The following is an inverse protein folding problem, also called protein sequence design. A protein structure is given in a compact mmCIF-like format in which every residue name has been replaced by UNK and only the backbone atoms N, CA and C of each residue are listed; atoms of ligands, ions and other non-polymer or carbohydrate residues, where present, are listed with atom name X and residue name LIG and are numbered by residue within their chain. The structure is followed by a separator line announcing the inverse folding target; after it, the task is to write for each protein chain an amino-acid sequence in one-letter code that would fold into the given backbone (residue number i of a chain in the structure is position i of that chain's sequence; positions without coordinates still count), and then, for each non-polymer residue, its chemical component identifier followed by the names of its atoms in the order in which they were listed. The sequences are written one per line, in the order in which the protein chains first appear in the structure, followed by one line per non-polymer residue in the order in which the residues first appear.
data_IF_709208196772
#
_entry.id   IF_709208196772
#
_cell.length_a   1.000
_cell.length_b   1.000
_cell.length_c   1.000
_cell.angle_alpha   90.00
_cell.angle_beta   90.00
_cell.angle_gamma   90.00
#
_symmetry.space_group_name_H-M   'P 1'
#
loop_
_entity.id
_entity.type
_entity.pdbx_description
1 polymer ?
#
# COMPACT_ATOMS: atom_id res chain seq x y z
N UNK A 1 29.60 -77.62 -10.91
CA UNK A 1 29.04 -78.35 -9.80
C UNK A 1 27.79 -77.40 -9.19
N UNK A 2 26.75 -78.03 -9.05
CA UNK A 2 26.27 -79.28 -8.33
C UNK A 2 26.75 -79.27 -7.24
N UNK A 3 26.04 -79.40 -6.20
CA UNK A 3 24.39 -80.61 -6.00
C UNK A 3 24.86 -79.46 -4.69
N UNK A 4 23.11 -79.28 -3.97
CA UNK A 4 22.17 -79.56 -3.09
C UNK A 4 21.17 -78.74 -2.83
N UNK A 5 19.80 -78.35 -2.68
CA UNK A 5 18.70 -79.35 -2.27
C UNK A 5 18.81 -79.46 -1.17
N UNK A 6 17.46 -79.10 -0.11
CA UNK A 6 16.32 -79.60 0.31
C UNK A 6 15.29 -78.67 0.91
N UNK A 7 14.32 -79.40 1.63
CA UNK A 7 12.63 -78.34 0.92
C UNK A 7 12.44 -78.89 2.22
N UNK A 8 11.62 -77.76 2.72
CA UNK A 8 10.58 -77.04 3.29
C UNK A 8 9.34 -77.81 5.00
N UNK A 9 8.66 -77.39 5.88
CA UNK A 9 8.20 -76.66 5.69
C UNK A 9 7.71 -75.32 6.78
N UNK A 10 7.39 -74.87 7.28
CA UNK A 10 6.23 -74.07 8.09
C UNK A 10 6.78 -74.17 9.92
N UNK A 11 6.47 -73.05 10.41
CA UNK A 11 5.41 -72.28 11.78
C UNK A 11 7.39 -72.29 12.86
N UNK A 12 7.33 -70.76 13.03
CA UNK A 12 7.66 -70.15 14.24
C UNK A 12 8.20 -69.19 14.01
N UNK A 13 8.00 -68.01 13.63
CA UNK A 13 7.77 -66.64 14.57
C UNK A 13 8.72 -66.55 15.44
N UNK A 14 9.69 -65.73 14.96
CA UNK A 14 9.76 -64.33 15.71
C UNK A 14 11.23 -63.74 15.40
N UNK A 15 11.16 -62.25 14.91
CA UNK A 15 12.63 -61.33 14.93
C UNK A 15 13.54 -61.95 13.23
N UNK A 16 12.95 -61.21 12.87
CA UNK A 16 13.96 -60.28 11.73
C UNK A 16 13.25 -59.33 10.62
N UNK A 17 12.48 -58.52 10.89
CA UNK A 17 11.87 -57.59 10.28
C UNK A 17 12.97 -55.95 10.68
N UNK A 18 14.37 -56.01 10.27
CA UNK A 18 15.19 -54.93 10.42
C UNK A 18 15.91 -55.36 9.03
N UNK A 19 15.42 -54.70 8.04
CA UNK A 19 15.98 -54.06 6.64
C UNK A 19 14.85 -53.98 5.77
N UNK A 20 15.16 -52.17 5.12
CA UNK A 20 14.59 -51.90 3.98
C UNK A 20 13.12 -51.14 4.38
N UNK A 21 13.26 -49.89 5.34
CA UNK A 21 12.47 -49.14 5.16
C UNK A 21 12.86 -47.55 5.31
N UNK A 22 14.39 -47.63 4.75
CA UNK A 22 14.98 -46.16 4.86
C UNK A 22 15.28 -45.64 3.74
N UNK A 23 14.44 -45.61 2.37
CA UNK A 23 14.58 -45.00 1.45
C UNK A 23 13.38 -44.82 1.49
N UNK A 24 13.21 -43.37 1.28
CA UNK A 24 11.28 -42.40 1.02
C UNK A 24 10.85 -41.87 2.07
N UNK A 25 11.81 -42.04 3.21
CA UNK A 25 11.44 -41.15 4.50
C UNK A 25 12.15 -39.94 4.46
N UNK A 26 11.83 -39.07 3.47
CA UNK A 26 11.46 -37.31 2.60
C UNK A 26 10.28 -37.13 4.64
N UNK A 27 10.88 -37.20 5.64
CA UNK A 27 9.96 -36.14 6.13
C UNK A 27 10.21 -34.76 5.95
N UNK A 28 9.56 -34.53 5.49
CA UNK A 28 9.76 -32.80 5.61
C UNK A 28 9.61 -32.32 6.62
N UNK A 29 11.09 -31.76 7.17
CA UNK A 29 11.64 -31.68 8.28
C UNK A 29 10.42 -30.10 8.60
N UNK A 30 9.58 -30.09 9.83
CA UNK A 30 8.90 -29.19 9.74
C UNK A 30 9.56 -27.97 10.14
N UNK A 31 9.66 -26.79 9.78
CA UNK A 31 9.96 -25.64 10.18
C UNK A 31 10.21 -25.71 11.54
N UNK A 32 10.95 -24.95 11.95
CA UNK A 32 11.41 -24.92 14.08
C UNK A 32 10.27 -23.21 14.04
N UNK A 33 9.03 -24.28 14.62
CA UNK A 33 7.89 -23.06 14.99
C UNK A 33 8.77 -21.89 15.84
N UNK A 34 9.13 -21.93 16.51
CA UNK A 34 9.88 -21.06 17.75
C UNK A 34 10.83 -19.90 16.50
N UNK A 35 11.26 -20.64 15.84
CA UNK A 35 12.41 -19.95 15.53
C UNK A 35 11.67 -18.64 14.16
N UNK A 36 10.50 -19.92 13.60
CA UNK A 36 9.42 -18.85 12.34
C UNK A 36 8.99 -17.85 13.04
N UNK A 37 8.13 -17.89 14.39
CA UNK A 37 7.92 -16.72 15.61
C UNK A 37 8.87 -16.01 15.63
N UNK A 38 9.62 -16.32 16.13
CA UNK A 38 10.76 -14.97 16.64
C UNK A 38 11.25 -14.22 15.28
N UNK A 39 11.40 -14.91 14.12
CA UNK A 39 11.71 -14.17 13.04
C UNK A 39 10.71 -13.47 12.41
N UNK A 40 9.27 -13.96 12.37
CA UNK A 40 8.67 -12.27 12.57
C UNK A 40 8.34 -11.52 13.59
N UNK A 41 8.48 -11.73 14.63
CA UNK A 41 8.68 -10.56 15.76
C UNK A 41 10.02 -9.53 15.47
N UNK A 42 10.67 -10.11 15.03
CA UNK A 42 12.42 -9.55 14.69
C UNK A 42 12.26 -8.45 13.15
N UNK A 43 11.45 -8.66 12.30
CA UNK A 43 10.83 -8.28 11.45
C UNK A 43 9.39 -7.31 11.47
N UNK A 44 8.95 -7.34 12.10
CA UNK A 44 7.64 -6.46 12.59
C UNK A 44 8.30 -5.56 13.77
N UNK A 45 9.65 -5.84 14.37
CA UNK A 45 10.03 -4.53 15.02
C UNK A 45 10.74 -3.97 14.20
N UNK A 46 11.61 -4.76 13.06
CA UNK A 46 12.34 -3.08 11.97
C UNK A 46 11.51 -2.13 11.67
N UNK A 47 9.96 -2.57 12.08
CA UNK A 47 8.87 -1.50 11.02
C UNK A 47 8.24 -0.83 12.07
N UNK A 48 8.70 -0.48 13.53
CA UNK A 48 8.42 0.06 14.53
C UNK A 48 7.39 -0.56 15.60
N UNK A 49 7.06 -1.45 15.39
CA UNK A 49 6.34 -2.22 15.93
C UNK A 49 6.30 -3.73 17.06
N UNK A 50 5.60 -3.88 17.71
CA UNK A 50 5.65 -5.03 18.51
C UNK A 50 4.78 -6.13 18.44
N UNK A 51 5.33 -7.30 18.34
CA UNK A 51 4.24 -8.74 17.95
C UNK A 51 4.62 -9.48 19.15
N UNK A 52 3.67 -9.67 19.79
CA UNK A 52 4.19 -10.79 21.23
C UNK A 52 2.74 -12.26 20.32
N UNK A 53 3.44 -13.37 20.98
CA UNK A 53 2.51 -14.31 21.01
C UNK A 53 2.59 -15.23 22.75
N UNK A 54 1.29 -15.37 23.33
CA UNK A 54 1.22 -15.91 24.14
C UNK A 54 1.63 -17.95 23.85
N UNK A 55 1.58 -18.24 23.41
CA UNK A 55 2.42 -19.69 22.81
C UNK A 55 2.49 -19.86 21.10
N UNK A 56 3.21 -21.00 20.79
CA UNK A 56 3.69 -21.30 19.57
C UNK A 56 3.14 -22.95 19.68
N UNK A 57 2.48 -23.11 18.81
CA UNK A 57 1.86 -24.61 18.51
C UNK A 57 2.53 -25.47 17.26
N UNK A 58 2.66 -25.89 16.95
CA UNK A 58 3.72 -26.67 15.89
C UNK A 58 2.77 -28.02 15.39
N UNK A 59 2.17 -28.50 14.53
CA UNK A 59 1.66 -29.56 13.82
C UNK A 59 2.16 -29.78 12.09
N UNK A 60 2.67 -30.67 12.27
CA UNK A 60 3.64 -30.57 10.97
C UNK A 60 3.92 -29.65 10.25
N UNK A 61 3.71 -29.19 9.02
CA UNK A 61 4.18 -27.82 8.63
C UNK A 61 3.13 -26.81 9.06
N UNK A 62 2.14 -26.76 9.81
CA UNK A 62 1.61 -26.21 10.49
C UNK A 62 1.83 -25.40 11.73
N UNK A 63 1.67 -23.94 11.76
CA UNK A 63 1.96 -23.72 12.70
C UNK A 63 1.01 -22.51 13.37
N UNK A 64 0.29 -22.29 14.83
CA UNK A 64 -0.22 -21.47 15.64
C UNK A 64 0.29 -20.67 15.70
N UNK A 65 0.19 -19.37 16.17
CA UNK A 65 1.12 -18.38 16.82
C UNK A 65 -0.52 -17.97 17.63
N UNK A 66 -0.55 -18.21 19.09
CA UNK A 66 -1.76 -18.44 19.82
C UNK A 66 -1.90 -17.09 20.78
N UNK A 67 -3.03 -16.31 20.83
CA UNK A 67 -2.85 -15.10 21.59
C UNK A 67 -1.97 -14.00 21.24
N UNK A 68 -1.86 -13.90 19.74
CA UNK A 68 -0.94 -13.01 18.92
C UNK A 68 -1.48 -11.85 19.53
N UNK A 69 -0.68 -10.59 19.31
CA UNK A 69 -1.02 -8.99 20.01
C UNK A 69 0.16 -8.59 19.37
N UNK A 70 -0.42 -7.27 18.72
CA UNK A 70 0.20 -6.01 18.30
C UNK A 70 0.33 -4.69 18.86
N UNK A 71 1.65 -4.32 18.79
CA UNK A 71 1.72 -2.99 19.07
C UNK A 71 2.31 -2.00 18.23
N UNK A 72 1.84 -0.79 17.93
CA UNK A 72 2.46 0.08 16.67
C UNK A 72 3.41 1.22 17.52
N UNK A 73 4.15 1.14 18.12
CA UNK A 73 5.19 1.99 18.96
C UNK A 73 5.29 2.96 19.14
N UNK A 74 5.63 3.52 18.26
CA UNK A 74 5.63 5.14 16.64
C UNK A 74 4.35 6.09 17.20
N UNK A 75 3.03 5.12 17.35
CA UNK A 75 1.71 5.85 16.97
C UNK A 75 1.13 5.78 17.88
N UNK A 76 1.03 4.70 19.19
CA UNK A 76 0.28 4.47 19.83
C UNK A 76 1.01 3.40 21.14
N UNK A 77 0.59 3.77 22.33
CA UNK A 77 0.82 2.03 23.41
C UNK A 77 0.12 1.30 23.44
N UNK A 78 -0.98 1.71 22.81
CA UNK A 78 -2.48 0.31 22.87
C UNK A 78 -1.82 -1.01 22.08
N UNK A 79 -2.27 -1.97 23.18
CA UNK A 79 -1.82 -2.97 22.50
C UNK A 79 -3.46 -3.47 21.43
N UNK A 80 -3.18 -4.41 20.47
CA UNK A 80 -4.58 -4.67 19.99
C UNK A 80 -4.43 -6.22 19.43
N UNK A 81 -4.97 -6.35 20.51
CA UNK A 81 -5.40 -8.36 20.32
C UNK A 81 -5.96 -8.64 19.01
N UNK A 82 -4.92 -10.03 18.44
CA UNK A 82 -5.26 -10.04 17.21
C UNK A 82 -5.89 -11.56 17.51
N UNK A 83 -5.69 -12.14 18.34
CA UNK A 83 -6.57 -13.24 19.10
C UNK A 83 -5.14 -14.86 18.03
N UNK A 84 -5.71 -15.82 17.57
CA UNK A 84 -5.10 -17.06 16.83
C UNK A 84 -4.60 -16.73 15.79
N UNK A 85 -3.28 -16.76 15.15
CA UNK A 85 -2.65 -16.74 13.75
C UNK A 85 -2.25 -17.96 13.18
N UNK A 86 -2.73 -18.44 12.18
CA UNK A 86 -2.49 -19.63 11.81
C UNK A 86 -1.90 -19.10 10.49
N UNK A 87 -0.31 -20.17 10.63
CA UNK A 87 0.05 -20.18 9.58
C UNK A 87 0.62 -21.84 8.89
N UNK A 88 0.11 -21.73 7.61
CA UNK A 88 0.03 -23.02 6.81
C UNK A 88 0.98 -23.34 5.67
N UNK A 89 1.62 -24.75 5.81
CA UNK A 89 2.78 -25.04 4.80
C UNK A 89 4.15 -24.53 5.13
N UNK A 90 4.01 -23.97 6.37
CA UNK A 90 5.67 -23.56 6.66
C UNK A 90 7.18 -24.55 6.06
N UNK A 91 7.78 -23.62 5.43
CA UNK A 91 8.88 -24.48 4.75
C UNK A 91 9.90 -23.43 5.41
N UNK A 92 11.43 -24.73 5.60
CA UNK A 92 12.69 -23.66 5.38
C UNK A 92 12.74 -23.20 3.76
N UNK A 93 13.64 -21.93 4.08
CA UNK A 93 13.71 -21.48 2.81
C UNK A 93 15.48 -21.82 2.63
N UNK A 94 16.11 -21.80 1.15
CA UNK A 94 17.27 -22.25 1.29
C UNK A 94 18.54 -21.64 1.88
N UNK A 95 18.15 -19.93 1.74
CA UNK A 95 18.59 -19.32 2.42
C UNK A 95 19.00 -18.96 3.85
N UNK A 96 17.91 -20.30 4.62
CA UNK A 96 17.99 -20.47 6.08
C UNK A 96 16.94 -18.78 6.20
N UNK A 97 15.63 -18.54 5.69
CA UNK A 97 14.70 -18.05 5.89
C UNK A 97 13.48 -18.79 5.51
N UNK A 98 12.24 -18.65 5.86
CA UNK A 98 11.14 -19.18 6.00
C UNK A 98 10.09 -18.96 4.32
N UNK A 99 9.62 -19.76 3.73
CA UNK A 99 8.62 -20.07 2.92
C UNK A 99 6.99 -20.28 3.67
N UNK A 100 5.61 -19.38 3.89
CA UNK A 100 4.73 -19.76 4.77
C UNK A 100 3.62 -19.65 3.28
N UNK A 101 2.92 -21.07 2.58
CA UNK A 101 2.24 -20.99 1.87
C UNK A 101 1.02 -20.25 2.23
N UNK A 102 0.28 -19.98 3.43
CA UNK A 102 -0.47 -19.00 3.59
C UNK A 102 -0.69 -18.75 5.39
N UNK A 103 -0.81 -17.27 5.28
CA UNK A 103 -1.23 -17.00 6.99
C UNK A 103 -2.66 -16.56 6.82
N UNK A 104 -3.38 -17.07 7.77
CA UNK A 104 -4.93 -16.67 8.46
C UNK A 104 -4.96 -16.08 9.31
N UNK A 105 -5.26 -15.07 9.73
CA UNK A 105 -5.26 -13.99 10.40
C UNK A 105 -6.92 -13.87 11.08
N UNK A 106 -7.49 -14.05 12.26
CA UNK A 106 -8.90 -14.24 12.66
C UNK A 106 -9.27 -12.81 12.52
N UNK A 107 -10.73 -12.32 12.25
CA UNK A 107 -11.40 -11.51 12.40
C UNK A 107 -11.42 -10.73 13.80
N UNK A 108 -11.13 -9.63 13.33
CA UNK A 108 -10.42 -8.50 14.69
C UNK A 108 -11.42 -7.84 14.35
N UNK A 109 -11.48 -7.71 15.84
CA UNK A 109 -13.11 -6.55 16.71
C UNK A 109 -12.18 -5.55 17.35
N UNK A 110 -12.38 -4.32 17.05
CA UNK A 110 -11.44 -2.99 18.03
C UNK A 110 -12.95 -2.69 18.21
N UNK A 111 -13.09 -2.34 19.68
CA UNK A 111 -14.40 -1.97 20.42
C UNK A 111 -14.10 -0.84 21.18
N UNK A 112 -12.30 -0.48 21.63
CA UNK A 112 -11.94 0.37 22.63
C UNK A 112 -11.87 2.30 22.36
N UNK A 113 -13.19 2.76 22.60
CA UNK A 113 -13.50 3.47 22.96
C UNK A 113 -14.98 3.59 23.40
N UNK A 114 -15.15 4.91 24.44
CA UNK A 114 -16.62 4.79 25.22
C UNK A 114 -17.88 5.34 24.70
N UNK A 115 -17.47 5.59 23.05
CA UNK A 115 -18.36 5.78 21.88
C UNK A 115 -18.60 4.17 21.24
N UNK A 116 -19.80 3.76 21.02
CA UNK A 116 -19.64 2.70 20.12
C UNK A 116 -19.81 2.77 18.50
N UNK A 117 -19.33 4.38 18.02
CA UNK A 117 -18.82 4.90 16.93
C UNK A 117 -17.76 4.53 16.54
N UNK A 118 -16.45 4.46 17.12
CA UNK A 118 -15.39 4.26 16.46
C UNK A 118 -15.31 2.21 16.57
N UNK A 119 -16.18 1.64 17.20
CA UNK A 119 -15.64 0.21 16.42
C UNK A 119 -15.40 0.05 15.13
N UNK A 120 -14.33 -0.71 15.45
CA UNK A 120 -13.83 -1.14 13.55
C UNK A 120 -13.73 -2.79 13.66
N UNK A 121 -14.37 -3.58 12.59
CA UNK A 121 -13.97 -5.01 12.34
C UNK A 121 -13.00 -5.46 11.13
N UNK A 122 -12.43 -5.95 11.08
CA UNK A 122 -11.37 -6.13 10.36
C UNK A 122 -11.62 -8.16 10.00
N UNK A 123 -11.65 -8.63 8.31
CA UNK A 123 -12.50 -10.19 8.34
C UNK A 123 -11.99 -10.25 7.20
N UNK A 124 -11.82 -11.61 7.60
CA UNK A 124 -11.00 -12.81 6.04
C UNK A 124 -9.64 -12.46 6.05
N UNK A 125 -8.85 -11.68 6.47
CA UNK A 125 -7.58 -11.96 6.44
C UNK A 125 -6.62 -12.92 6.11
N UNK A 126 -6.33 -13.17 4.51
CA UNK A 126 -5.01 -13.61 4.92
C UNK A 126 -3.92 -13.17 3.68
N UNK A 127 -2.76 -14.30 4.04
CA UNK A 127 -1.79 -13.43 2.68
C UNK A 127 -1.43 -15.26 2.25
N UNK A 128 -0.89 -14.87 0.82
CA UNK A 128 -0.42 -16.15 0.63
C UNK A 128 0.98 -15.83 -0.24
N UNK A 129 1.95 -17.35 -0.15
CA UNK A 129 3.48 -17.12 -0.33
C UNK A 129 4.52 -16.17 0.37
N UNK A 130 4.34 -16.09 1.59
CA UNK A 130 4.99 -15.00 2.79
C UNK A 130 6.40 -15.53 2.05
N UNK A 131 7.40 -15.30 1.72
CA UNK A 131 8.62 -15.00 2.25
C UNK A 131 9.11 -13.96 3.30
N UNK A 132 9.76 -15.10 3.99
CA UNK A 132 10.23 -14.36 5.30
C UNK A 132 11.91 -14.98 5.11
N UNK A 133 12.02 -13.32 5.25
CA UNK A 133 13.50 -13.62 5.12
C UNK A 133 14.82 -13.91 6.04
N UNK A 134 16.29 -14.45 5.68
CA UNK A 134 16.91 -14.99 6.66
C UNK A 134 17.32 -14.20 8.14
N UNK A 135 17.74 -14.29 8.79
CA UNK A 135 17.92 -13.70 10.00
C UNK A 135 19.79 -13.10 9.64
N UNK A 136 20.56 -13.79 8.89
CA UNK A 136 21.78 -13.53 8.12
C UNK A 136 21.37 -12.88 6.94
N UNK A 137 20.57 -12.51 5.91
CA UNK A 137 19.79 -12.12 4.88
C UNK A 137 20.51 -10.28 4.95
N UNK A 138 21.78 -10.31 3.58
CA UNK A 138 22.50 -9.09 3.73
C UNK A 138 22.14 -8.30 2.66
N UNK A 139 21.95 -7.35 2.73
CA UNK A 139 20.99 -6.22 1.41
C UNK A 139 19.58 -5.68 1.76
N UNK A 140 19.40 -5.20 1.28
CA UNK A 140 18.17 -4.13 0.84
C UNK A 140 16.98 -5.39 0.45
N UNK A 141 17.28 -5.74 -0.74
CA UNK A 141 15.87 -6.59 -1.48
C UNK A 141 15.88 -7.72 -0.58
N UNK A 142 16.52 -8.47 -0.35
CA UNK A 142 17.01 -10.11 0.72
C UNK A 142 16.04 -9.99 1.75
N UNK A 143 17.10 -8.65 2.64
CA UNK A 143 15.57 -8.40 4.01
C UNK A 143 14.40 -7.85 3.96
N UNK A 144 13.58 -8.04 2.82
CA UNK A 144 12.31 -7.70 2.51
C UNK A 144 11.39 -9.13 2.73
N UNK A 145 10.20 -8.48 3.85
CA UNK A 145 9.24 -9.92 4.04
C UNK A 145 8.40 -9.49 2.63
N UNK A 146 8.23 -10.29 1.86
CA UNK A 146 7.74 -10.09 0.60
C UNK A 146 6.35 -11.36 0.77
N UNK A 147 5.69 -11.25 -0.11
CA UNK A 147 4.04 -12.16 -0.64
C UNK A 147 3.69 -11.84 -1.75
N UNK A 148 3.14 -12.92 -2.40
CA UNK A 148 2.47 -12.74 -3.66
C UNK A 148 0.80 -12.21 -3.56
N UNK A 149 -0.13 -12.55 -2.85
CA UNK A 149 -1.02 -12.03 -2.00
C UNK A 149 -1.55 -11.96 -1.13
N UNK A 150 -2.12 -10.79 -0.68
CA UNK A 150 -2.70 -10.43 0.34
C UNK A 150 -4.00 -9.53 -0.04
N UNK A 151 -5.20 -10.72 0.46
CA UNK A 151 -6.36 -10.16 0.97
C UNK A 151 -7.32 -9.93 2.61
N UNK A 152 -7.94 -9.30 1.99
CA UNK A 152 -8.77 -8.62 3.45
C UNK A 152 -10.53 -8.88 2.59
N UNK A 153 -11.29 -9.59 3.49
CA UNK A 153 -12.49 -9.73 2.57
C UNK A 153 -13.49 -8.14 2.98
N UNK A 154 -13.70 -8.09 4.16
CA UNK A 154 -14.13 -6.99 4.38
C UNK A 154 -13.38 -6.04 5.68
N UNK A 155 -13.15 -4.24 5.77
CA UNK A 155 -13.01 -3.50 6.87
C UNK A 155 -14.18 -2.65 6.81
N UNK A 156 -14.77 -2.99 8.55
CA UNK A 156 -16.07 -2.08 8.65
C UNK A 156 -16.04 -0.66 9.93
N UNK A 157 -16.08 -0.07 9.63
CA UNK A 157 -15.89 1.36 10.82
C UNK A 157 -17.01 1.63 10.98
N UNK A 158 -17.58 2.07 12.72
CA UNK A 158 -18.83 2.50 13.22
C UNK A 158 -20.02 1.90 12.94
N UNK A 159 -20.91 2.00 12.69
CA UNK A 159 -22.24 1.63 12.00
C UNK A 159 -23.00 1.32 10.30
N UNK A 160 -22.23 0.68 9.59
CA UNK A 160 -22.22 0.58 8.04
C UNK A 160 -24.20 0.64 7.68
N UNK A 161 -24.08 1.39 6.84
CA UNK A 161 -25.45 1.73 6.57
C UNK A 161 -26.14 3.11 7.17
N UNK A 162 -25.78 3.39 8.25
CA UNK A 162 -26.02 4.60 8.85
C UNK A 162 -25.18 5.44 9.28
N UNK A 163 -23.73 5.04 10.39
CA UNK A 163 -23.30 6.50 10.51
C UNK A 163 -21.88 5.54 10.52
N UNK A 164 -21.25 5.13 9.57
CA UNK A 164 -20.12 4.10 9.39
C UNK A 164 -19.73 3.65 7.64
N UNK A 165 -18.76 3.31 7.70
CA UNK A 165 -18.24 2.52 6.12
C UNK A 165 -17.70 1.58 5.83
N UNK A 166 -18.00 0.44 4.89
CA UNK A 166 -17.44 -0.68 4.98
C UNK A 166 -16.61 -0.56 3.56
N UNK A 167 -15.05 -1.30 3.85
CA UNK A 167 -14.24 -1.37 2.52
C UNK A 167 -14.34 -2.51 2.45
N UNK A 168 -14.44 -3.63 0.98
CA UNK A 168 -14.58 -4.52 0.64
C UNK A 168 -13.99 -5.21 -0.64
N UNK A 169 -13.54 -6.84 -0.47
CA UNK A 169 -12.78 -6.96 -1.21
C UNK A 169 -11.36 -6.18 -1.74
N UNK A 170 -10.67 -6.20 -0.98
CA UNK A 170 -9.24 -6.05 -0.58
C UNK A 170 -7.89 -6.81 -1.21
N UNK A 171 -7.67 -6.60 -2.48
CA UNK A 171 -6.36 -7.53 -3.28
C UNK A 171 -5.79 -6.62 -3.52
N UNK A 172 -4.47 -7.37 -2.89
CA UNK A 172 -3.07 -6.66 -3.09
C UNK A 172 -2.21 -8.01 -3.49
N UNK A 173 -1.79 -7.62 -5.06
CA UNK A 173 -1.02 -8.80 -5.95
C UNK A 173 0.30 -8.01 -6.09
N UNK A 174 1.53 -9.04 -5.37
CA UNK A 174 2.74 -8.94 -5.90
C UNK A 174 3.71 -9.92 -7.04
N UNK A 175 4.04 -9.53 -8.10
CA UNK A 175 4.98 -10.20 -8.88
C UNK A 175 6.53 -10.11 -8.46
N UNK A 176 6.52 -11.00 -8.08
CA UNK A 176 8.31 -10.95 -7.34
C UNK A 176 8.79 -12.56 -8.09
N UNK A 177 8.05 -12.48 -9.06
CA UNK A 177 9.10 -13.85 -10.35
C UNK A 177 10.34 -13.73 -10.84
N UNK A 178 10.54 -12.41 -11.08
CA UNK A 178 11.77 -11.50 -11.83
C UNK A 178 12.05 -10.50 -10.32
N UNK A 179 12.04 -10.42 -9.17
CA UNK A 179 12.37 -9.41 -8.15
C UNK A 179 13.71 -8.70 -8.08
N UNK A 180 14.74 -9.30 -8.41
CA UNK A 180 16.02 -8.77 -8.76
C UNK A 180 15.98 -7.43 -9.99
N UNK A 181 14.90 -7.64 -10.93
CA UNK A 181 15.17 -7.06 -12.13
C UNK A 181 13.85 -5.74 -11.81
N UNK A 182 12.93 -6.17 -11.40
CA UNK A 182 11.31 -5.97 -11.47
C UNK A 182 10.49 -6.47 -9.95
N UNK A 183 9.76 -5.43 -9.60
CA UNK A 183 8.52 -6.04 -9.09
C UNK A 183 7.37 -5.52 -9.34
N UNK A 184 6.05 -6.33 -9.89
CA UNK A 184 5.04 -5.58 -10.44
C UNK A 184 4.07 -5.61 -9.24
N UNK A 185 3.16 -4.62 -9.10
CA UNK A 185 2.25 -4.79 -7.90
C UNK A 185 1.18 -4.20 -8.56
N UNK A 186 -0.15 -4.63 -8.24
CA UNK A 186 -2.22 -4.42 -8.46
C UNK A 186 -2.63 -4.57 -6.95
N UNK A 187 -3.49 -3.57 -6.89
CA UNK A 187 -4.20 -3.18 -5.83
C UNK A 187 -5.91 -3.10 -6.27
N UNK A 188 -6.71 -3.52 -5.69
CA UNK A 188 -7.84 -3.67 -6.00
C UNK A 188 -8.71 -3.54 -4.85
N UNK A 189 -9.21 -2.27 -4.74
CA UNK A 189 -10.60 -2.29 -3.34
C UNK A 189 -11.88 -2.40 -4.52
N UNK A 190 -12.93 -2.94 -4.54
CA UNK A 190 -13.94 -3.24 -5.06
C UNK A 190 -15.19 -2.45 -4.91
N UNK A 191 -15.19 -2.30 -3.19
CA UNK A 191 -16.38 -1.54 -2.92
C UNK A 191 -15.77 -0.52 -1.39
N UNK A 192 -16.19 0.58 -1.69
CA UNK A 192 -16.37 1.48 -0.48
C UNK A 192 -17.08 1.99 -0.39
N UNK A 193 -17.94 1.95 0.64
CA UNK A 193 -19.57 2.36 1.04
C UNK A 193 -19.30 3.42 2.31
N UNK A 194 -19.78 4.53 2.33
CA UNK A 194 -19.81 5.47 3.48
C UNK A 194 -21.28 5.83 3.85
N UNK A 195 -21.84 5.91 4.72
CA UNK A 195 -22.55 6.35 4.81
C UNK A 195 -23.06 7.70 6.54
N UNK A 196 -23.15 8.77 6.04
CA UNK A 196 -22.59 9.38 7.07
C UNK A 196 -24.14 9.99 7.93
N UNK A 197 -24.01 10.00 8.87
CA UNK A 197 -25.24 9.76 9.95
C UNK A 197 -25.72 11.68 10.20
N UNK A 198 -26.96 11.73 10.60
CA UNK A 198 -27.36 13.67 10.80
C UNK A 198 -26.80 14.32 11.67
N UNK A 199 -26.16 13.90 12.44
CA UNK A 199 -25.49 14.26 13.28
C UNK A 199 -24.50 15.96 13.29
N UNK A 200 -24.35 15.83 12.24
CA UNK A 200 -23.81 16.84 11.35
C UNK A 200 -22.27 16.62 11.03
N UNK A 201 -21.26 16.01 11.34
CA UNK A 201 -20.04 15.36 10.47
C UNK A 201 -20.06 14.86 9.18
N UNK A 202 -21.16 14.72 8.90
CA UNK A 202 -21.22 14.63 7.24
C UNK A 202 -20.06 15.70 6.24
N UNK A 203 -18.63 15.33 5.86
CA UNK A 203 -18.07 16.27 4.51
C UNK A 203 -19.04 16.43 3.64
N UNK A 204 -19.56 15.42 3.51
CA UNK A 204 -20.15 15.45 2.03
C UNK A 204 -21.77 16.64 1.58
N UNK A 205 -22.16 16.78 3.50
CA UNK A 205 -23.39 17.78 3.64
C UNK A 205 -23.47 18.97 1.84
N UNK A 206 -22.30 19.65 2.10
CA UNK A 206 -22.05 20.40 1.16
C UNK A 206 -22.57 20.29 -0.50
N UNK A 207 -22.60 19.00 -0.76
CA UNK A 207 -22.50 18.50 -1.96
C UNK A 207 -24.21 17.59 -2.17
N UNK A 208 -24.74 17.84 -1.10
CA UNK A 208 -26.69 17.34 -0.60
C UNK A 208 -26.42 15.74 -0.83
N UNK A 209 -24.98 15.08 -0.44
CA UNK A 209 -24.90 13.97 -0.66
C UNK A 209 -24.99 13.34 1.23
N UNK A 210 -25.37 12.14 1.51
CA UNK A 210 -24.78 11.24 2.47
C UNK A 210 -24.10 10.13 2.38
N UNK A 211 -24.39 9.67 1.18
CA UNK A 211 -23.60 8.40 0.88
C UNK A 211 -22.56 8.85 -0.18
N UNK A 212 -21.26 7.69 0.14
CA UNK A 212 -20.05 7.80 -0.82
C UNK A 212 -19.78 6.36 -1.18
N UNK A 213 -20.12 6.24 -2.72
CA UNK A 213 -19.68 5.09 -3.18
C UNK A 213 -18.35 5.06 -3.72
N UNK A 214 -17.50 4.28 -3.74
CA UNK A 214 -16.36 4.40 -5.06
C UNK A 214 -15.06 2.97 -4.97
N UNK A 215 -14.96 2.77 -5.93
CA UNK A 215 -13.79 2.05 -6.42
C UNK A 215 -12.35 1.79 -6.31
N UNK A 216 -11.27 1.47 -6.06
CA UNK A 216 -10.34 2.11 -6.61
C UNK A 216 -9.23 0.68 -6.90
N UNK A 217 -8.72 1.22 -8.27
CA UNK A 217 -7.58 0.35 -8.74
C UNK A 217 -6.61 1.22 -9.03
N UNK A 218 -5.22 -0.15 -8.74
CA UNK A 218 -3.94 0.43 -8.35
C UNK A 218 -3.03 -0.38 -9.50
N UNK A 219 -2.02 0.48 -10.14
CA UNK A 219 -0.70 -0.75 -10.75
C UNK A 219 0.06 -0.38 -11.09
N UNK A 220 1.55 -0.64 -10.88
CA UNK A 220 2.49 -0.34 -11.10
C UNK A 220 3.73 -1.41 -10.82
N UNK A 221 4.65 -0.86 -10.87
CA UNK A 221 5.90 -1.20 -10.98
C UNK A 221 7.26 -0.88 -10.71
N UNK A 222 8.16 -1.72 -9.77
CA UNK A 222 9.25 -0.89 -9.35
C UNK A 222 10.83 -1.88 -9.88
N UNK A 223 11.73 -1.08 -10.49
CA UNK A 223 12.99 -1.63 -10.45
C UNK A 223 14.15 -1.81 -9.38
N UNK A 224 14.13 -2.96 -8.84
CA UNK A 224 15.53 -2.42 -7.86
C UNK A 224 16.54 -1.88 -8.19
N UNK A 225 17.08 -2.53 -9.45
CA UNK A 225 18.13 -1.86 -9.54
C UNK A 225 18.65 -0.75 -10.29
N UNK A 226 17.75 -0.32 -10.79
CA UNK A 226 17.71 1.44 -11.61
C UNK A 226 16.97 2.34 -10.79
N UNK A 227 16.47 1.65 -9.45
CA UNK A 227 15.27 2.72 -8.95
C UNK A 227 13.88 3.17 -9.39
N UNK A 228 13.84 2.78 -10.71
CA UNK A 228 12.72 3.19 -11.23
C UNK A 228 11.43 2.86 -10.71
N UNK A 229 10.49 3.69 -10.64
CA UNK A 229 9.08 3.14 -10.07
C UNK A 229 8.19 3.92 -11.38
N UNK A 230 7.24 3.05 -11.66
CA UNK A 230 5.81 3.70 -12.28
C UNK A 230 4.88 3.58 -11.63
N UNK A 231 4.12 4.25 -11.59
CA UNK A 231 2.28 3.90 -10.85
C UNK A 231 1.64 4.32 -12.04
N UNK A 232 1.39 3.19 -12.98
CA UNK A 232 0.92 2.89 -14.23
C UNK A 232 -0.78 3.44 -14.55
N UNK A 233 -1.30 3.46 -13.12
CA UNK A 233 -2.86 3.81 -12.88
C UNK A 233 -2.70 3.69 -11.36
N UNK A 234 -3.56 4.55 -10.98
CA UNK A 234 -4.53 5.13 -9.40
C UNK A 234 -5.60 5.80 -9.57
N UNK A 235 -6.40 4.91 -9.67
CA UNK A 235 -8.44 5.08 -10.07
C UNK A 235 -8.83 5.31 -9.00
N UNK A 236 -9.18 6.38 -8.98
CA UNK A 236 -10.59 6.11 -7.78
C UNK A 236 -11.83 6.51 -8.25
N UNK A 237 -12.96 5.27 -8.64
CA UNK A 237 -13.62 6.10 -9.25
C UNK A 237 -15.17 6.16 -8.25
N UNK A 238 -15.53 7.05 -7.86
CA UNK A 238 -16.09 7.60 -6.87
C UNK A 238 -17.78 7.87 -7.15
N UNK A 239 -18.86 7.09 -7.63
CA UNK A 239 -20.52 7.15 -7.74
C UNK A 239 -20.84 8.39 -7.52
N UNK A 240 -21.50 8.69 -8.61
CA UNK A 240 -21.71 9.90 -8.79
C UNK A 240 -21.05 11.48 -8.78
N UNK A 241 -19.97 11.39 -8.51
CA UNK A 241 -18.75 12.24 -8.33
C UNK A 241 -18.21 12.38 -9.15
N UNK A 242 -17.12 11.41 -9.93
CA UNK A 242 -16.37 11.23 -10.98
C UNK A 242 -15.09 10.70 -10.80
N UNK A 243 -14.11 10.29 -11.75
CA UNK A 243 -12.93 9.08 -11.83
C UNK A 243 -12.07 10.31 -11.37
N UNK A 244 -10.84 9.81 -10.39
CA UNK A 244 -9.55 10.23 -10.40
C UNK A 244 -8.22 9.67 -10.88
N UNK A 245 -7.75 9.50 -11.56
CA UNK A 245 -6.88 8.70 -11.98
C UNK A 245 -5.36 9.80 -11.76
N UNK A 246 -4.53 9.00 -11.18
CA UNK A 246 -2.93 9.47 -11.23
C UNK A 246 -1.75 8.49 -11.86
N UNK A 247 -1.39 9.05 -12.60
CA UNK A 247 -0.10 8.25 -13.29
C UNK A 247 1.06 8.63 -12.98
N UNK A 248 2.13 8.18 -12.66
CA UNK A 248 3.72 8.58 -11.99
C UNK A 248 4.59 8.13 -12.63
N UNK A 249 6.14 8.79 -12.98
CA UNK A 249 7.36 7.74 -13.33
C UNK A 249 7.96 8.70 -12.07
N UNK A 250 8.99 7.92 -11.29
CA UNK A 250 9.79 8.36 -10.31
C UNK A 250 10.90 7.47 -10.82
N UNK A 251 12.32 7.86 -10.14
CA UNK A 251 13.48 7.33 -10.09
C UNK A 251 14.30 7.37 -9.00
N UNK A 252 15.53 6.67 -8.76
CA UNK A 252 16.48 7.25 -7.59
C UNK A 252 15.78 6.53 -6.37
N UNK A 253 14.48 5.67 -6.70
CA UNK A 253 14.40 4.94 -5.41
C UNK A 253 14.43 3.20 -5.75
N UNK A 254 16.09 3.22 -5.97
CA UNK A 254 17.18 2.56 -4.98
C UNK A 254 17.47 1.74 -4.24
N UNK A 255 18.23 0.66 -4.30
CA UNK A 255 18.48 -0.35 -3.00
C UNK A 255 19.60 0.23 -2.32
N UNK A 256 20.78 1.28 -2.40
CA UNK A 256 21.34 2.32 -1.85
C UNK A 256 20.19 3.19 -1.20
N UNK A 257 19.24 4.07 -1.81
CA UNK A 257 18.18 4.71 -1.20
C UNK A 257 17.53 4.29 -0.05
N UNK A 258 16.79 2.59 -0.08
CA UNK A 258 16.37 1.77 0.63
C UNK A 258 16.92 1.78 1.76
N UNK A 259 18.21 1.48 1.76
CA UNK A 259 19.13 0.79 2.99
C UNK A 259 19.53 2.61 3.59
N UNK A 260 19.15 4.00 2.82
CA UNK A 260 19.75 5.04 3.69
C UNK A 260 18.15 5.00 4.51
N UNK A 261 17.69 4.68 3.88
CA UNK A 261 16.13 5.05 4.84
C UNK A 261 16.02 4.58 6.09
N UNK A 262 16.46 3.03 5.50
CA UNK A 262 16.08 2.32 6.90
C UNK A 262 17.24 2.38 8.24
N UNK A 263 18.54 2.93 7.80
CA UNK A 263 19.25 3.12 8.46
C UNK A 263 19.18 4.56 9.27
N UNK A 264 18.46 5.29 8.59
CA UNK A 264 18.12 6.74 9.10
C UNK A 264 16.97 6.48 10.20
N UNK A 265 15.81 5.51 9.89
CA UNK A 265 14.69 5.20 10.72
C UNK A 265 15.31 4.81 12.01
N UNK A 266 16.11 3.42 11.74
CA UNK A 266 17.06 2.74 12.75
C UNK A 266 17.68 4.07 14.19
N UNK A 267 18.43 5.00 13.37
CA UNK A 267 18.99 5.80 14.01
C UNK A 267 18.12 6.88 14.95
N UNK A 268 16.96 7.04 13.89
CA UNK A 268 15.76 8.18 14.82
C UNK A 268 15.16 7.27 15.57
N UNK A 269 14.95 5.47 15.83
CA UNK A 269 14.03 5.43 16.73
C UNK A 269 14.96 5.13 18.02
N UNK A 270 16.43 5.48 18.39
CA UNK A 270 17.86 5.18 19.22
C UNK A 270 17.97 5.82 19.87
N UNK A 271 18.07 7.22 19.45
CA UNK A 271 18.42 8.14 19.75
C UNK A 271 17.63 9.30 19.67
N UNK A 272 17.68 9.94 21.07
CA UNK A 272 16.81 11.85 20.91
C UNK A 272 17.87 12.30 20.26
N UNK A 273 17.62 12.07 19.04
CA UNK A 273 19.06 12.42 17.75
C UNK A 273 18.69 14.35 17.73
N UNK A 274 19.64 14.98 17.35
CA UNK A 274 19.89 16.05 17.05
C UNK A 274 18.64 16.38 15.33
N UNK A 275 17.77 17.09 15.52
CA UNK A 275 16.64 17.29 14.61
C UNK A 275 17.78 17.71 13.70
N UNK A 276 18.58 18.34 13.64
CA UNK A 276 19.33 18.86 12.64
C UNK A 276 20.47 17.91 11.97
N UNK A 277 20.59 16.69 12.30
CA UNK A 277 21.25 15.86 11.35
C UNK A 277 20.35 14.80 11.11
N UNK A 278 19.40 14.66 11.70
CA UNK A 278 18.09 14.22 10.83
C UNK A 278 17.66 14.77 9.65
N UNK A 279 17.66 16.07 9.65
CA UNK A 279 17.03 17.04 8.74
C UNK A 279 18.26 17.24 7.02
N UNK A 280 19.67 16.75 7.92
CA UNK A 280 20.57 16.77 6.50
C UNK A 280 20.26 15.25 6.23
N UNK A 281 20.19 13.98 6.68
CA UNK A 281 20.00 12.86 6.03
C UNK A 281 18.67 12.58 5.66
N UNK A 282 17.91 13.65 5.80
CA UNK A 282 16.37 13.26 4.96
C UNK A 282 16.20 14.17 3.57
N UNK A 283 17.46 15.59 3.40
CA UNK A 283 17.90 16.21 2.19
C UNK A 283 18.89 15.42 1.52
N UNK A 284 19.53 14.59 2.06
CA UNK A 284 20.49 14.16 1.12
C UNK A 284 20.10 12.71 0.15
N UNK A 285 18.62 12.22 0.88
CA UNK A 285 17.79 11.45 0.69
C UNK A 285 17.10 11.99 -0.48
N UNK A 286 16.35 13.09 -0.60
CA UNK A 286 15.53 14.27 -1.51
C UNK A 286 16.50 14.52 -2.61
N UNK A 287 17.94 14.24 -2.83
CA UNK A 287 18.78 14.22 -3.90
C UNK A 287 18.71 13.29 -4.90
N UNK A 288 18.66 12.18 -4.64
CA UNK A 288 18.40 11.00 -5.24
C UNK A 288 17.11 10.53 -5.67
N UNK A 289 16.16 11.26 -4.93
CA UNK A 289 14.93 11.14 -5.69
C UNK A 289 14.54 11.73 -7.13
N UNK A 290 13.79 11.46 -7.84
CA UNK A 290 13.71 12.32 -9.51
C UNK A 290 12.15 12.08 -10.04
N UNK A 291 11.56 12.75 -10.12
CA UNK A 291 10.18 13.06 -11.11
C UNK A 291 10.57 13.21 -12.66
N UNK A 292 9.71 12.16 -13.26
CA UNK A 292 10.21 12.18 -14.64
C UNK A 292 9.00 12.35 -15.30
N UNK A 293 7.79 11.92 -14.48
CA UNK A 293 6.55 12.11 -15.07
C UNK A 293 5.57 12.16 -14.10
N UNK A 294 4.41 12.70 -14.15
CA UNK A 294 3.63 12.79 -13.37
C UNK A 294 2.05 13.39 -13.86
N UNK A 295 0.90 12.98 -13.58
CA UNK A 295 -0.07 13.52 -14.55
C UNK A 295 -1.50 12.84 -13.68
N UNK A 296 -2.42 13.89 -13.21
CA UNK A 296 -3.55 13.33 -12.78
C UNK A 296 -4.79 14.11 -13.84
N UNK A 297 -5.84 13.38 -13.81
CA UNK A 297 -6.80 13.54 -14.55
C UNK A 297 -8.12 12.94 -13.67
N UNK A 298 -9.15 14.32 -13.72
CA UNK A 298 -9.94 14.21 -13.31
C UNK A 298 -11.69 14.13 -14.46
N UNK A 299 -11.84 13.00 -14.42
CA UNK A 299 -13.00 12.63 -15.30
C UNK A 299 -14.59 13.04 -14.47
N UNK A 300 -15.20 14.22 -14.61
CA UNK A 300 -16.06 14.58 -14.08
C UNK A 300 -17.51 13.97 -14.69
N UNK A 301 -18.40 13.53 -13.50
CA UNK A 301 -19.65 13.36 -13.17
C UNK A 301 -20.64 13.75 -13.04
N UNK A 302 -20.63 14.38 -11.94
CA UNK A 302 -21.29 15.44 -11.10
C UNK A 302 -20.54 16.33 -9.84
N UNK A 303 -19.53 16.02 -9.79
CA UNK A 303 -18.69 16.96 -8.12
C UNK A 303 -18.74 18.24 -9.00
N UNK A 304 -18.22 18.76 -10.01
CA UNK A 304 -17.93 20.22 -10.47
C UNK A 304 -19.31 21.25 -10.42
N UNK A 305 -20.32 20.07 -11.19
CA UNK A 305 -21.78 20.75 -10.82
C UNK A 305 -22.47 20.81 -9.25
N UNK A 306 -22.13 19.80 -8.52
CA UNK A 306 -22.91 20.02 -7.18
C UNK A 306 -21.87 20.82 -6.45
N UNK A 307 -20.21 20.99 -6.54
CA UNK A 307 -19.85 22.19 -5.59
C UNK A 307 -19.60 24.01 -6.42
N UNK A 308 -19.80 23.73 -7.96
CA UNK A 308 -20.32 25.32 -8.27
C UNK A 308 -21.81 25.53 -7.82
N UNK A 309 -22.80 24.90 -7.98
CA UNK A 309 -24.16 24.67 -6.78
C UNK A 309 -24.09 25.26 -5.43
N UNK A 310 -23.21 24.60 -5.05
CA UNK A 310 -23.28 24.71 -3.26
C UNK A 310 -22.55 26.52 -3.35
N UNK A 311 -21.58 27.23 -3.83
CA UNK A 311 -20.91 28.11 -4.14
C UNK A 311 -21.75 28.80 -4.55
N UNK A 312 -21.90 28.70 -5.55
CA UNK A 312 -23.19 30.06 -5.64
C UNK A 312 -23.99 30.34 -4.87
N UNK A 313 -24.91 29.26 -4.53
CA UNK A 313 -26.15 29.27 -3.49
C UNK A 313 -25.78 30.52 -1.95
N UNK A 314 -24.20 30.04 -2.21
CA UNK A 314 -23.65 31.18 -0.49
C UNK A 314 -22.93 32.65 -1.46
N UNK A 315 -23.63 33.09 -2.31
CA UNK A 315 -23.31 34.42 -2.98
C UNK A 315 -24.48 34.66 -3.54
N UNK A 316 -25.77 34.25 -3.70
CA UNK A 316 -26.81 34.30 -4.00
C UNK A 316 -26.72 34.48 -5.54
N UNK A 317 -26.05 33.42 -6.12
CA UNK A 317 -25.81 33.14 -7.23
C UNK A 317 -26.28 31.91 -8.23
N UNK A 318 -26.33 31.84 -9.47
CA UNK A 318 -26.02 30.24 -10.10
C UNK A 318 -25.30 29.53 -10.38
N UNK A 319 -25.82 28.13 -10.14
CA UNK A 319 -24.04 27.49 -11.07
C UNK A 319 -23.31 27.89 -12.36
N UNK A 320 -24.32 28.31 -12.68
CA UNK A 320 -23.89 28.60 -14.55
C UNK A 320 -23.13 29.96 -14.43
N UNK A 321 -23.80 31.05 -13.65
CA UNK A 321 -23.36 32.32 -13.68
C UNK A 321 -21.85 31.90 -12.70
N UNK A 322 -21.62 31.25 -12.13
CA UNK A 322 -20.10 31.32 -11.14
C UNK A 322 -19.16 30.68 -12.58
N UNK A 323 -19.36 29.47 -13.05
CA UNK A 323 -19.14 28.74 -13.63
C UNK A 323 -18.73 29.45 -14.91
N UNK A 324 -19.23 30.62 -15.13
CA UNK A 324 -18.90 31.80 -16.53
C UNK A 324 -18.07 32.75 -15.58
N UNK A 325 -17.89 32.90 -14.43
CA UNK A 325 -17.16 33.81 -13.80
C UNK A 325 -15.87 33.10 -13.25
N UNK A 326 -15.76 32.15 -13.30
CA UNK A 326 -15.02 30.79 -13.24
C UNK A 326 -13.90 31.17 -14.81
N UNK A 327 -14.47 30.85 -15.26
CA UNK A 327 -14.04 31.24 -16.75
C UNK A 327 -12.80 32.30 -17.04
N UNK A 328 -13.36 33.63 -16.47
CA UNK A 328 -12.88 35.03 -16.43
C UNK A 328 -11.65 34.92 -15.41
N UNK A 329 -12.02 34.42 -14.09
CA UNK A 329 -11.37 34.51 -12.76
C UNK A 329 -9.82 33.59 -12.84
N UNK A 330 -10.37 32.46 -13.46
CA UNK A 330 -8.55 31.72 -13.74
C UNK A 330 -7.90 31.90 -14.55
N UNK A 331 -7.86 32.41 -15.96
CA UNK A 331 -7.20 33.42 -16.53
C UNK A 331 -6.36 34.56 -16.18
N UNK A 332 -7.36 35.44 -15.42
CA UNK A 332 -6.32 36.40 -14.32
C UNK A 332 -5.55 36.27 -13.26
N UNK A 333 -5.81 34.90 -12.54
CA UNK A 333 -5.02 34.34 -11.42
C UNK A 333 -4.06 33.83 -12.62
N UNK A 334 -3.83 33.17 -13.51
CA UNK A 334 -2.80 32.49 -14.21
C UNK A 334 -1.61 33.92 -14.85
N UNK A 335 -2.45 35.03 -14.56
CA UNK A 335 -1.07 35.97 -14.74
C UNK A 335 -0.08 36.06 -14.18
N UNK A 336 -0.65 36.09 -12.58
CA UNK A 336 0.48 35.72 -11.30
C UNK A 336 1.21 35.09 -11.44
N UNK A 337 1.12 33.96 -12.31
CA UNK A 337 2.07 33.15 -12.22
C UNK A 337 3.31 33.45 -13.14
N UNK A 338 3.58 34.36 -13.61
CA UNK A 338 4.68 34.93 -14.91
C UNK A 338 4.80 33.64 -15.96
N UNK A 339 4.00 33.12 -16.07
CA UNK A 339 4.10 31.60 -17.13
C UNK A 339 3.38 32.20 -18.36
N UNK A 340 3.15 32.55 -19.31
CA UNK A 340 2.47 33.26 -20.53
C UNK A 340 1.77 31.98 -21.18
N UNK A 341 3.08 31.12 -21.44
CA UNK A 341 2.57 29.88 -21.77
C UNK A 341 1.20 28.75 -20.92
N UNK A 342 1.67 28.86 -20.26
CA UNK A 342 0.33 28.12 -18.69
C UNK A 342 -0.48 28.91 -18.95
N UNK A 343 -0.63 29.97 -18.80
CA UNK A 343 -1.87 31.21 -18.51
C UNK A 343 -2.71 31.17 -20.09
N UNK A 344 -1.85 30.77 -21.01
CA UNK A 344 -2.76 30.70 -22.29
C UNK A 344 -3.31 29.05 -21.98
N UNK A 345 -2.61 28.29 -21.44
CA UNK A 345 -2.77 26.64 -21.24
C UNK A 345 -4.36 26.46 -20.26
N UNK A 346 -4.06 27.44 -19.36
CA UNK A 346 -5.55 27.81 -18.39
C UNK A 346 -6.65 28.78 -18.52
N UNK A 347 -6.11 29.14 -19.84
CA UNK A 347 -7.31 30.20 -20.56
C UNK A 347 -8.30 28.91 -21.74
N UNK A 348 -7.67 28.51 -22.22
CA UNK A 348 -8.27 27.53 -23.15
C UNK A 348 -8.82 26.50 -21.92
N UNK A 349 -8.37 25.36 -21.17
CA UNK A 349 -8.40 24.48 -20.27
C UNK A 349 -10.10 25.04 -19.68
N UNK A 350 -10.38 26.24 -18.86
CA UNK A 350 -11.02 27.06 -18.29
C UNK A 350 -12.22 27.20 -19.10
N UNK A 351 -12.27 27.74 -20.42
CA UNK A 351 -12.99 27.97 -21.31
C UNK A 351 -13.93 26.84 -21.37
N UNK A 352 -13.18 25.84 -21.97
CA UNK A 352 -13.52 24.82 -22.46
C UNK A 352 -14.39 23.75 -21.33
N UNK A 353 -13.54 23.42 -19.82
CA UNK A 353 -14.09 22.90 -18.40
C UNK A 353 -14.92 23.80 -18.26
N UNK A 354 -15.65 24.72 -17.62
CA UNK A 354 -16.25 25.41 -17.49
C UNK A 354 -17.67 25.74 -18.16
N UNK A 355 -17.47 25.18 -19.53
CA UNK A 355 -18.59 24.95 -20.22
C UNK A 355 -19.39 23.91 -20.27
N UNK A 356 -18.63 23.07 -20.50
CA UNK A 356 -18.71 21.95 -20.57
C UNK A 356 -17.92 20.81 -19.81
N UNK A 357 -18.27 20.21 -18.58
CA UNK A 357 -17.37 19.93 -17.45
C UNK A 357 -17.33 18.14 -17.81
N UNK A 358 -15.89 17.52 -18.68
CA UNK A 358 -15.82 16.58 -18.81
C UNK A 358 -15.06 15.66 -18.11
N UNK A 359 -13.75 16.25 -18.76
CA UNK A 359 -12.37 15.91 -17.77
C UNK A 359 -11.08 16.87 -17.76
N UNK A 360 -10.47 17.24 -16.39
CA UNK A 360 -9.29 18.10 -16.34
C UNK A 360 -8.54 17.36 -16.14
N UNK A 361 -6.76 17.19 -16.77
CA UNK A 361 -5.97 16.62 -16.56
C UNK A 361 -4.70 18.36 -16.33
N UNK A 362 -3.92 17.74 -15.35
CA UNK A 362 -2.58 18.19 -14.85
C UNK A 362 -1.70 17.45 -15.05
N UNK A 363 -0.54 18.09 -15.87
CA UNK A 363 0.54 17.27 -16.09
C UNK A 363 1.59 17.84 -15.42
N UNK A 364 3.09 16.99 -14.78
CA UNK A 364 4.67 17.29 -15.34
C UNK A 364 4.97 16.48 -15.89
N UNK A 365 5.84 16.88 -17.14
CA UNK A 365 6.74 16.34 -18.34
C UNK A 365 8.05 16.91 -18.29
N UNK A 366 8.92 17.13 -17.30
CA UNK A 366 10.48 17.85 -17.78
C UNK A 366 10.98 17.20 -18.25
N UNK A 367 11.62 17.98 -19.43
CA UNK A 367 12.40 17.30 -20.64
C UNK A 367 13.98 16.19 -20.30
N UNK A 368 14.24 16.53 -18.20
CA UNK A 368 15.15 15.44 -18.30
C UNK A 368 14.46 15.04 -16.64
N UNK A 369 14.83 14.07 -15.84
CA UNK A 369 14.41 13.78 -14.63
C UNK A 369 14.53 15.30 -13.60
N UNK A 370 13.85 15.28 -12.76
CA UNK A 370 14.10 16.59 -12.03
C UNK A 370 13.89 15.99 -10.49
N UNK A 371 15.48 16.30 -9.62
CA UNK A 371 15.35 16.24 -8.20
C UNK A 371 14.17 16.91 -7.41
N UNK A 372 13.95 15.78 -6.20
CA UNK A 372 13.32 16.64 -5.26
C UNK A 372 13.83 17.40 -4.77
N UNK A 373 15.34 17.77 -4.54
CA UNK A 373 16.32 19.15 -4.26
C UNK A 373 16.18 19.88 -4.92
N UNK A 374 15.94 19.67 -6.59
CA UNK A 374 15.58 21.02 -7.29
C UNK A 374 14.09 21.55 -7.22
N UNK A 375 13.39 21.06 -6.71
CA UNK A 375 12.35 21.13 -6.78
C UNK A 375 11.93 22.01 -5.43
N UNK A 376 12.10 21.69 -4.30
CA UNK A 376 12.22 22.62 -3.14
C UNK A 376 12.98 23.45 -2.90
N UNK A 377 14.13 23.60 -3.89
CA UNK A 377 14.92 24.62 -4.15
C UNK A 377 14.54 25.91 -5.12
N UNK A 378 14.21 25.34 -5.79
CA UNK A 378 13.20 26.23 -6.45
C UNK A 378 12.07 27.01 -6.16
N UNK A 379 11.40 26.20 -5.47
CA UNK A 379 9.85 26.46 -5.07
C UNK A 379 10.25 27.43 -3.40
N UNK A 380 11.44 27.20 -3.00
CA UNK A 380 11.67 28.47 -2.43
C UNK A 380 12.16 29.70 -2.68
N UNK A 381 13.32 29.86 -3.86
CA UNK A 381 13.11 30.99 -4.51
C UNK A 381 12.15 31.66 -5.23
N UNK A 382 11.52 30.92 -6.26
CA UNK A 382 10.76 31.19 -6.13
C UNK A 382 9.71 29.87 -7.01
N UNK A 383 8.13 30.33 -5.93
CA UNK A 383 7.85 28.70 -6.76
C UNK A 383 6.73 29.25 -7.74
N UNK A 384 7.09 30.23 -9.01
CA UNK A 384 5.76 30.74 -9.96
C UNK A 384 7.23 29.58 -11.01
N UNK A 385 8.17 29.61 -10.92
CA UNK A 385 9.36 28.75 -11.41
C UNK A 385 9.36 27.32 -11.51
N UNK A 386 8.42 26.77 -10.68
CA UNK A 386 8.18 25.44 -10.71
C UNK A 386 7.34 24.43 -11.90
N UNK A 387 6.49 26.01 -12.26
CA UNK A 387 5.68 25.46 -13.84
C UNK A 387 6.60 25.19 -15.01
N UNK A 388 7.86 25.67 -14.97
CA UNK A 388 8.83 25.63 -16.25
C UNK A 388 10.09 24.74 -15.72
N UNK A 389 9.95 24.70 -14.54
CA UNK A 389 11.18 23.55 -14.17
C UNK A 389 10.05 22.10 -14.53
N UNK A 390 8.93 21.98 -14.11
CA UNK A 390 8.58 20.47 -14.25
C UNK A 390 7.94 20.54 -15.57
N UNK A 391 7.90 21.73 -15.94
CA UNK A 391 6.62 21.68 -18.12
C UNK A 391 5.18 21.14 -17.33
N UNK A 392 5.04 22.12 -16.15
CA UNK A 392 3.53 21.74 -16.05
C UNK A 392 2.51 21.70 -17.25
N UNK A 393 1.61 21.29 -17.49
CA UNK A 393 0.78 21.38 -18.38
C UNK A 393 -0.56 21.18 -17.71
N UNK A 394 -1.64 21.71 -18.38
CA UNK A 394 -2.68 22.01 -18.16
C UNK A 394 -4.04 21.40 -19.57
N UNK A 395 -5.12 20.43 -19.25
CA UNK A 395 -6.26 20.38 -20.36
C UNK A 395 -7.31 20.11 -20.00
N UNK A 396 -8.44 20.52 -20.94
CA UNK A 396 -9.74 19.75 -20.70
C UNK A 396 -10.28 19.59 -21.46
N UNK A 397 -11.14 18.41 -21.14
CA UNK A 397 -11.80 17.95 -22.66
C UNK A 397 -11.40 16.91 -23.34
N UNK A 398 -10.14 16.05 -22.65
CA UNK A 398 -9.31 15.49 -23.47
C UNK A 398 -9.39 13.86 -23.37
#
# INVERSE_FOLDING_TARGET
MQVFSNIKPVARVFAASTALALIFGSAAMAADANAVAERLKAIYAKQGGELNFANVKADGSRIVLEGTTLKLTAESDKTVPIGDVALNDVQDAPDGGFTIGQVVVPDITVTDTEDKKDAATIKGMSMHNLFVPSASATGPLDSMALYDNLKIDEIALGQPGKDGATVKDIDVSLDTSNKAEKIGFTTTVASIDATFGSDGKNPLAPLGMKNFQAAVNMKGQWSPQSGDMSLDQMEIDAVDLGKLNITASLGGYDLAFVEAVQKTQETMARTDTDKDAAGLAILGLAEQLNVKNLAIRFDDASLTNKLLTYYAKKQGSDAKALGSQMKLMVPLMATQLNNPEFAAQLKTASDKYFSDPKSLTISASPDQPVTFASIVATASLDPTKIIQLLKVGVDANN
#
